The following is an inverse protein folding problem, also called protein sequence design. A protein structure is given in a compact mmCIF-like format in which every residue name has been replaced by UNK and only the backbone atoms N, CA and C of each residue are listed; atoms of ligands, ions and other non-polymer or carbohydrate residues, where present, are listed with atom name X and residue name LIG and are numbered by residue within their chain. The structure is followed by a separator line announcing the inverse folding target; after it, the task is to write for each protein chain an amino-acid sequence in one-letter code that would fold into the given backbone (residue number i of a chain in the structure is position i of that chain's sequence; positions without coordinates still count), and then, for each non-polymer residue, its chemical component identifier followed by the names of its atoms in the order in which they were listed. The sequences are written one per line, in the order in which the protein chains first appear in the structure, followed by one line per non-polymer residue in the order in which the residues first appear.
data_IF_167811418603
#
_entry.id   IF_167811418603
#
_cell.length_a   1.000
_cell.length_b   1.000
_cell.length_c   1.000
_cell.angle_alpha   90.00
_cell.angle_beta   90.00
_cell.angle_gamma   90.00
#
_symmetry.space_group_name_H-M   'P 1'
#
loop_
_entity.id
_entity.type
_entity.pdbx_description
1 polymer ?
#
# COMPACT_ATOMS: atom_id res chain seq x y z
N UNK A 1 -1.49 0.56 -8.64
CA UNK A 1 -1.21 0.20 -7.07
C UNK A 1 0.61 0.68 -6.54
N UNK A 2 0.91 1.17 -5.78
CA UNK A 2 2.03 0.79 -5.27
C UNK A 2 2.61 0.15 -4.16
N UNK A 3 2.95 -1.09 -4.24
CA UNK A 3 3.31 -1.73 -2.65
C UNK A 3 4.46 -1.48 -2.08
N UNK A 4 4.81 -1.55 -0.46
CA UNK A 4 5.51 -1.15 0.41
C UNK A 4 6.14 0.54 -0.22
N UNK A 5 6.95 0.38 0.60
CA UNK A 5 8.18 2.30 0.15
C UNK A 5 8.49 2.52 -0.97
N UNK A 6 8.85 1.47 -1.57
CA UNK A 6 9.66 1.83 -2.69
C UNK A 6 8.10 2.34 -4.02
N UNK A 7 7.07 1.09 -4.19
CA UNK A 7 6.04 1.64 -4.90
C UNK A 7 5.29 3.01 -4.08
N UNK A 8 5.33 3.18 -2.66
CA UNK A 8 4.68 4.29 -1.91
C UNK A 8 5.30 5.72 -2.53
N UNK A 9 6.65 5.38 -2.85
CA UNK A 9 7.89 6.54 -3.53
C UNK A 9 6.98 6.63 -4.68
N UNK A 10 6.89 5.57 -5.31
CA UNK A 10 7.17 5.69 -7.36
C UNK A 10 5.91 6.35 -7.20
N UNK A 11 4.57 6.02 -6.82
CA UNK A 11 3.10 6.02 -6.75
C UNK A 11 3.06 8.19 -6.43
N UNK A 12 4.12 8.34 -5.23
CA UNK A 12 4.20 9.88 -4.96
C UNK A 12 4.50 10.76 -6.23
N UNK A 13 5.74 9.89 -6.94
CA UNK A 13 6.40 10.71 -7.45
C UNK A 13 4.77 10.55 -9.09
N UNK A 14 4.12 9.72 -9.65
CA UNK A 14 3.35 9.79 -10.58
C UNK A 14 2.26 10.81 -10.18
N UNK A 15 1.70 10.73 -8.92
CA UNK A 15 1.14 12.44 -8.42
C UNK A 15 1.29 13.44 -8.76
N UNK A 16 2.67 13.92 -8.18
CA UNK A 16 3.62 14.96 -8.38
C UNK A 16 3.87 15.38 -9.72
N UNK A 17 4.02 14.71 -10.71
CA UNK A 17 3.97 14.67 -11.95
C UNK A 17 2.56 15.17 -12.72
N UNK A 18 1.62 15.28 -12.16
CA UNK A 18 0.37 15.24 -12.26
C UNK A 18 -0.16 14.26 -13.20
N UNK A 19 -0.15 13.08 -13.48
CA UNK A 19 -0.53 11.68 -14.31
C UNK A 19 -2.24 12.06 -13.97
N UNK A 20 -2.84 12.12 -15.11
CA UNK A 20 -4.25 11.91 -15.07
C UNK A 20 -4.73 10.55 -15.51
N UNK A 21 -5.92 10.46 -15.35
CA UNK A 21 -7.00 9.43 -15.89
C UNK A 21 -6.51 7.89 -15.06
N UNK A 22 -5.70 8.63 -14.35
CA UNK A 22 -5.72 6.86 -13.25
C UNK A 22 -6.09 6.89 -11.96
N UNK A 23 -6.59 6.03 -11.07
CA UNK A 23 -6.74 6.10 -10.03
C UNK A 23 -5.35 5.46 -8.67
N UNK A 24 -4.87 5.82 -8.01
CA UNK A 24 -3.60 5.77 -7.08
C UNK A 24 -4.07 4.99 -5.89
N UNK A 25 -3.57 4.07 -5.60
CA UNK A 25 -3.61 3.10 -4.16
C UNK A 25 -2.01 2.83 -3.76
N UNK A 26 -2.33 3.16 -2.93
CA UNK A 26 -0.92 2.92 -1.90
C UNK A 26 -1.21 1.42 -0.95
N UNK A 27 -0.13 0.39 -1.02
CA UNK A 27 -0.53 -0.32 0.29
C UNK A 27 0.67 -0.82 0.94
N UNK A 28 0.92 -0.84 2.68
CA UNK A 28 2.30 -0.93 3.14
C UNK A 28 2.12 -1.49 4.53
N UNK A 29 2.56 -2.20 5.11
CA UNK A 29 2.66 -2.55 6.40
C UNK A 29 2.95 -1.67 7.28
N UNK A 30 3.77 -0.82 6.94
CA UNK A 30 4.65 0.49 7.99
C UNK A 30 3.33 1.79 7.34
N UNK A 31 2.57 2.37 8.82
CA UNK A 31 2.07 3.17 8.86
C UNK A 31 2.61 4.84 9.04
N UNK A 32 4.14 4.57 9.31
CA UNK A 32 4.33 5.99 9.00
C UNK A 32 4.83 6.44 7.78
N UNK A 33 5.09 5.24 6.63
CA UNK A 33 5.01 5.52 5.59
C UNK A 33 3.43 5.55 4.24
N UNK A 34 2.44 5.17 5.37
CA UNK A 34 1.14 5.45 4.85
C UNK A 34 0.73 7.15 4.55
N UNK A 35 0.96 6.96 5.63
CA UNK A 35 0.53 8.81 6.26
C UNK A 35 1.56 9.88 5.63
N UNK A 36 2.52 9.30 5.12
CA UNK A 36 3.41 10.39 4.01
C UNK A 36 3.04 10.00 2.61
N UNK A 37 1.86 9.15 2.22
CA UNK A 37 1.65 9.00 0.61
C UNK A 37 0.68 10.39 0.77
N UNK A 38 0.81 10.60 -0.50
CA UNK A 38 0.29 11.48 -1.57
C UNK A 38 -1.19 10.96 -2.02
N UNK A 39 -1.25 9.63 -2.05
CA UNK A 39 -2.67 8.86 -2.58
C UNK A 39 -3.49 8.99 -1.80
N UNK A 40 -4.72 9.33 -2.54
CA UNK A 40 -6.13 9.01 -2.08
C UNK A 40 -6.23 7.48 -1.47
N UNK A 41 -6.27 6.49 -1.82
CA UNK A 41 -6.73 5.06 -1.31
C UNK A 41 -5.31 4.88 -0.96
N UNK A 42 -5.64 4.04 0.59
CA UNK A 42 -4.16 3.67 1.03
C UNK A 42 -4.82 2.80 2.04
N UNK A 43 -4.01 1.62 2.13
CA UNK A 43 -4.31 0.28 2.79
C UNK A 43 -3.18 -0.35 3.87
N UNK A 44 -3.22 -0.18 4.63
CA UNK A 44 -2.65 -0.88 5.99
C UNK A 44 -2.39 -2.40 5.57
N UNK A 45 -1.83 -2.74 5.93
CA UNK A 45 -1.55 -4.75 5.68
C UNK A 45 -1.20 -4.99 6.77
N UNK A 46 -1.07 -6.37 7.39
CA UNK A 46 -0.46 -7.03 8.22
C UNK A 46 -0.69 -6.20 9.56
N UNK A 47 -1.94 -5.76 10.24
CA UNK A 47 -1.89 -4.97 11.14
C UNK A 47 -1.61 -5.69 12.74
N UNK A 48 -2.36 -7.01 12.46
CA UNK A 48 -1.85 -7.17 13.82
C UNK A 48 -0.38 -7.98 13.86
N UNK A 49 0.10 -8.93 12.45
CA UNK A 49 1.13 -9.43 12.54
C UNK A 49 2.29 -8.21 12.45
N UNK A 50 2.59 -6.92 12.10
CA UNK A 50 3.14 -6.11 11.77
C UNK A 50 3.36 -5.13 13.21
N UNK A 51 1.48 -4.57 13.62
CA UNK A 51 1.65 -3.48 14.13
C UNK A 51 2.39 -2.02 14.18
N UNK A 52 1.77 -2.13 12.68
CA UNK A 52 1.97 -0.92 12.12
C UNK A 52 3.46 -0.04 11.80
N UNK A 53 4.86 -1.38 12.23
CA UNK A 53 6.15 -0.96 11.62
C UNK A 53 7.01 -1.22 10.94
N UNK A 54 6.04 -1.82 9.75
CA UNK A 54 6.77 -2.34 8.75
C UNK A 54 6.87 -4.04 8.65
N UNK A 55 7.31 -4.49 7.36
CA UNK A 55 7.66 -6.32 7.75
C UNK A 55 9.26 -6.64 8.08
N UNK A 56 9.93 -5.26 8.21
CA UNK A 56 11.39 -5.42 8.66
C UNK A 56 12.58 -6.38 7.61
N UNK A 57 12.10 -5.80 6.37
CA UNK A 57 12.95 -6.62 5.22
C UNK A 57 13.10 -8.06 5.31
N UNK A 58 11.77 -8.67 5.92
CA UNK A 58 11.41 -10.13 5.68
C UNK A 58 9.96 -10.35 4.39
N UNK A 59 10.27 -10.78 3.68
CA UNK A 59 9.46 -10.95 2.62
C UNK A 59 8.27 -11.87 2.99
N UNK A 60 8.27 -12.72 3.57
CA UNK A 60 7.63 -13.90 4.90
C UNK A 60 6.49 -13.11 5.40
N UNK A 61 7.03 -11.88 5.99
CA UNK A 61 6.20 -10.89 6.67
C UNK A 61 5.63 -10.52 6.17
N UNK A 62 5.77 -9.83 4.96
CA UNK A 62 5.15 -8.95 3.69
C UNK A 62 4.09 -9.79 3.22
N UNK A 63 4.42 -11.24 2.80
CA UNK A 63 3.14 -12.20 2.18
C UNK A 63 1.92 -12.25 3.30
N UNK A 64 2.40 -12.87 4.48
CA UNK A 64 1.44 -13.02 5.17
C UNK A 64 0.85 -12.01 6.04
N UNK A 65 1.54 -10.51 6.04
CA UNK A 65 0.48 -9.43 6.14
C UNK A 65 -0.36 -9.12 4.46
N UNK A 66 -0.06 -9.46 3.46
CA UNK A 66 -1.43 -9.36 1.95
C UNK A 66 -2.19 -10.37 2.31
N UNK A 67 -2.11 -11.74 2.73
CA UNK A 67 -2.74 -12.75 3.52
C UNK A 67 -3.78 -12.17 4.14
N UNK A 68 -3.42 -11.78 5.00
CA UNK A 68 -4.51 -11.23 6.30
C UNK A 68 -5.43 -10.32 5.90
N UNK A 69 -4.91 -9.89 5.14
CA UNK A 69 -5.77 -8.48 4.71
C UNK A 69 -6.34 -8.79 2.99
N UNK A 70 -6.41 -9.82 2.59
CA UNK A 70 -7.00 -10.35 1.31
C UNK A 70 -8.30 -9.64 0.66
N UNK A 71 -9.22 -9.83 1.87
CA UNK A 71 -10.57 -9.29 1.18
C UNK A 71 -10.66 -7.78 1.05
N UNK A 72 -9.73 -6.88 2.10
CA UNK A 72 -9.92 -5.69 2.05
C UNK A 72 -8.92 -5.25 0.56
N UNK A 73 -7.74 -5.77 0.37
CA UNK A 73 -7.46 -5.80 -1.17
C UNK A 73 -8.16 -6.24 -1.80
N UNK A 74 -8.61 -6.85 -2.07
CA UNK A 74 -9.72 -7.53 -3.23
C UNK A 74 -10.79 -6.37 -2.95
N UNK A 75 -11.29 -5.71 -2.47
CA UNK A 75 -12.76 -5.10 -2.04
C UNK A 75 -12.08 -3.59 -2.86
N UNK A 76 -10.25 -2.90 -2.74
CA UNK A 76 -9.64 -2.29 -2.74
C UNK A 76 -10.07 -2.43 -4.31
N UNK A 77 -9.95 -3.18 -5.44
CA UNK A 77 -9.69 -3.68 -6.48
C UNK A 77 -10.94 -3.82 -7.44
N UNK A 78 -12.04 -3.79 -6.62
CA UNK A 78 -13.14 -3.83 -7.55
C UNK A 78 -13.66 -3.04 -8.23
N UNK A 79 -14.00 -3.56 -9.63
CA UNK A 79 -14.52 -2.27 -10.38
C UNK A 79 -13.02 -1.78 -11.74
N UNK A 80 -12.00 -2.19 -11.02
CA UNK A 80 -11.00 -1.83 -11.85
C UNK A 80 -10.81 -2.79 -13.51
N UNK A 81 -10.49 -1.86 -14.29
CA UNK A 81 -10.24 -2.64 -15.62
C UNK A 81 -8.90 -3.06 -15.79
#
# INVERSE_FOLDING_TARGET
IGVGGGGGNAVNRMIQAELQGVQFLVVNTDVQSLNLSQAEHKIQIGSKLTKGLGAGADPDIGNKAAEESRDELMQALEGAD
#
